data_IF_241144668175
#
_entry.id   IF_241144668175
#
_cell.length_a   1.000
_cell.length_b   1.000
_cell.length_c   1.000
_cell.angle_alpha   90.00
_cell.angle_beta   90.00
_cell.angle_gamma   90.00
#
_symmetry.space_group_name_H-M   'P 1'
#
loop_
_entity.id
_entity.type
_entity.pdbx_description
1 polymer ?
#
# COMPACT_ATOMS: atom_id res chain seq x y z
N UNK A 1 -9.50 11.05 -0.67
CA UNK A 1 -9.03 9.71 -0.41
C UNK A 1 -9.67 9.17 0.57
N UNK A 2 -10.19 7.86 -0.23
CA UNK A 2 -10.51 6.28 0.91
C UNK A 2 -9.58 5.79 1.29
N UNK A 3 -9.54 5.69 2.56
CA UNK A 3 -8.51 4.47 3.33
C UNK A 3 -9.83 3.12 3.68
N UNK A 4 -9.07 2.36 3.72
CA UNK A 4 -9.66 0.57 4.52
C UNK A 4 -9.41 0.93 5.75
N UNK A 5 -10.88 0.53 6.65
CA UNK A 5 -10.88 0.20 7.85
C UNK A 5 -9.54 -0.91 8.40
N UNK A 6 -9.56 -1.48 7.54
CA UNK A 6 -8.41 -2.70 7.80
C UNK A 6 -6.96 -2.27 8.24
N UNK A 7 -6.60 -1.46 7.44
CA UNK A 7 -5.14 -0.79 7.63
C UNK A 7 -5.13 -0.13 8.47
N UNK A 8 -6.01 0.48 8.89
CA UNK A 8 -6.10 1.57 10.23
C UNK A 8 -5.97 0.54 11.27
N UNK A 9 -6.86 -0.19 11.36
CA UNK A 9 -6.44 -1.28 12.45
C UNK A 9 -5.51 -1.89 12.77
N UNK A 10 -4.63 -2.29 11.40
CA UNK A 10 -3.18 -2.58 11.87
C UNK A 10 -2.26 -1.81 11.74
N UNK A 11 -2.42 -0.63 11.17
CA UNK A 11 -1.38 0.42 11.45
C UNK A 11 -1.90 1.36 12.62
N UNK A 12 -1.52 2.14 13.48
CA UNK A 12 -2.41 3.02 14.38
C UNK A 12 -1.96 3.89 14.05
N UNK A 13 -0.46 4.20 13.42
CA UNK A 13 -0.04 5.59 13.00
C UNK A 13 -0.51 6.21 11.83
N UNK A 14 -1.21 5.65 10.85
CA UNK A 14 -2.57 6.17 10.07
C UNK A 14 -3.39 7.06 10.40
N UNK A 15 -3.99 6.49 11.92
CA UNK A 15 -4.54 7.69 12.59
C UNK A 15 -4.46 9.19 12.62
N UNK A 16 -3.15 9.30 12.69
CA UNK A 16 -2.85 10.88 12.60
C UNK A 16 -3.02 11.52 11.32
N UNK A 17 -3.47 10.85 10.37
CA UNK A 17 -4.40 10.85 8.57
C UNK A 17 -5.77 11.28 9.16
N UNK A 18 -6.15 11.26 9.94
CA UNK A 18 -7.76 10.96 9.81
C UNK A 18 -8.80 12.06 9.03
N UNK A 19 -8.21 13.35 9.60
CA UNK A 19 -8.75 14.61 8.21
C UNK A 19 -8.44 14.00 7.63
N UNK A 20 -7.40 13.58 6.58
CA UNK A 20 -6.89 13.71 5.55
C UNK A 20 -7.68 12.57 4.70
N UNK A 21 -8.31 11.75 4.94
CA UNK A 21 -9.27 10.54 4.08
C UNK A 21 -10.42 10.87 4.69
N UNK A 22 -11.01 9.61 4.25
CA UNK A 22 -12.88 9.24 4.84
C UNK A 22 -12.43 7.32 4.44
N UNK A 23 -12.63 7.23 5.81
CA UNK A 23 -12.84 6.05 6.04
C UNK A 23 -14.27 5.05 5.50
N UNK A 24 -13.88 4.10 4.46
CA UNK A 24 -14.52 2.64 3.48
C UNK A 24 -14.10 1.58 3.45
N UNK A 25 -14.99 0.16 3.23
CA UNK A 25 -14.89 -0.78 3.81
C UNK A 25 -14.49 -1.30 2.09
N UNK A 26 -12.94 -0.93 1.46
CA UNK A 26 -12.67 -0.99 -0.45
C UNK A 26 -11.77 -1.86 -0.09
N UNK A 27 -11.49 -2.37 -1.25
CA UNK A 27 -10.51 -3.58 -1.89
C UNK A 27 -8.67 -3.08 -1.26
N UNK A 28 -8.61 -2.25 -1.75
CA UNK A 28 -7.54 -1.39 -1.88
C UNK A 28 -7.39 -1.39 -0.40
N UNK A 29 -5.89 -0.55 0.18
CA UNK A 29 -5.64 0.46 1.28
C UNK A 29 -6.52 1.92 1.19
N UNK A 30 -5.65 1.91 0.08
CA UNK A 30 -6.27 3.42 -0.50
C UNK A 30 -6.85 3.39 -1.35
N UNK A 31 -7.87 4.93 -1.61
CA UNK A 31 -8.49 4.99 -2.83
C UNK A 31 -8.05 6.28 -3.34
N UNK A 32 -7.48 7.04 -4.18
CA UNK A 32 -7.85 8.42 -5.07
C UNK A 32 -8.48 8.37 -6.24
N UNK A 33 -9.64 8.61 -5.80
CA UNK A 33 -10.87 8.67 -6.61
C UNK A 33 -10.39 9.56 -8.14
N UNK A 34 -10.08 10.90 -7.53
CA UNK A 34 -9.25 12.11 -8.76
C UNK A 34 -8.79 11.50 -9.47
N UNK A 35 -7.38 11.02 -9.27
CA UNK A 35 -6.82 10.18 -9.74
C UNK A 35 -6.86 8.62 -9.89
N UNK A 36 -8.09 8.34 -10.55
CA UNK A 36 -8.25 6.80 -10.74
C UNK A 36 -7.24 5.74 -10.45
N UNK A 37 -6.62 5.74 -8.94
CA UNK A 37 -5.58 5.11 -8.27
C UNK A 37 -5.89 4.52 -7.21
N UNK A 38 -5.50 3.58 -6.89
CA UNK A 38 -5.79 2.34 -5.90
C UNK A 38 -4.15 2.12 -5.52
N UNK A 39 -3.82 2.13 -3.82
CA UNK A 39 -2.73 1.70 -3.43
C UNK A 39 -3.31 0.76 -2.39
N UNK A 40 -2.03 -0.07 -2.63
CA UNK A 40 -1.90 -1.63 -1.62
C UNK A 40 -0.84 -0.98 -0.99
N UNK A 41 -0.46 -0.88 0.53
CA UNK A 41 0.48 -0.98 1.85
C UNK A 41 0.73 -1.86 2.13
N UNK A 42 1.75 -1.76 2.42
CA UNK A 42 2.62 -3.34 3.11
C UNK A 42 3.62 -3.18 3.49
N UNK A 43 4.00 -3.57 4.94
CA UNK A 43 5.41 -3.89 5.32
C UNK A 43 6.04 -5.07 5.53
N UNK A 44 7.51 -4.58 4.83
CA UNK A 44 8.09 -6.13 4.28
C UNK A 44 8.35 -7.21 5.50
N UNK A 45 7.94 -6.79 6.94
CA UNK A 45 7.75 -7.86 7.66
C UNK A 45 6.61 -8.75 7.64
N UNK A 46 5.36 -8.01 6.92
CA UNK A 46 4.31 -8.50 7.11
C UNK A 46 4.08 -9.52 5.81
N UNK A 47 5.00 -9.00 4.71
CA UNK A 47 5.33 -9.87 3.71
C UNK A 47 5.88 -11.16 3.78
N UNK A 48 6.85 -11.03 4.76
CA UNK A 48 7.88 -12.22 4.95
C UNK A 48 6.91 -13.26 5.98
N UNK A 49 6.10 -12.82 6.94
CA UNK A 49 4.80 -13.98 7.33
C UNK A 49 3.63 -14.45 6.49
N UNK A 50 3.67 -13.31 5.64
CA UNK A 50 2.31 -14.29 4.55
C UNK A 50 2.37 -13.57 3.24
N UNK A 51 3.79 -14.29 2.44
CA UNK A 51 4.12 -13.91 0.99
C UNK A 51 3.20 -14.26 -0.01
N UNK A 52 1.94 -14.82 0.40
CA UNK A 52 0.69 -14.83 -0.52
C UNK A 52 -0.29 -13.93 -0.27
N UNK A 53 -0.14 -13.08 0.39
CA UNK A 53 -1.51 -12.24 0.97
C UNK A 53 -1.20 -11.09 -0.32
N UNK A 54 0.01 -10.83 -0.70
CA UNK A 54 -0.05 -9.74 -1.51
C UNK A 54 -0.75 -9.77 -2.85
N UNK A 55 -0.46 -10.80 -3.36
CA UNK A 55 -1.08 -11.17 -4.76
C UNK A 55 -2.43 -11.71 -4.75
N UNK A 56 -3.44 -12.09 -3.54
CA UNK A 56 -4.81 -11.87 -3.81
C UNK A 56 -5.30 -10.46 -3.82
N UNK A 57 -4.44 -9.97 -2.91
CA UNK A 57 -4.74 -8.50 -2.47
C UNK A 57 -5.29 -7.63 -4.44
N UNK A 58 -3.76 -8.05 -5.12
CA UNK A 58 -3.48 -7.30 -5.91
C UNK A 58 -4.63 -7.59 -7.19
N UNK A 59 -4.58 -8.80 -6.97
CA UNK A 59 -5.91 -9.72 -8.21
C UNK A 59 -6.66 -9.46 -8.07
N UNK A 60 -7.56 -8.88 -6.55
CA UNK A 60 -9.03 -8.31 -5.98
C UNK A 60 -8.96 -6.76 -7.00
N UNK A 61 -8.08 -6.17 -6.54
CA UNK A 61 -7.93 -4.68 -7.12
C UNK A 61 -7.91 -4.23 -8.57
N UNK A 62 -7.28 -5.12 -8.81
CA UNK A 62 -6.98 -5.50 -10.41
C UNK A 62 -7.96 -5.60 -11.78
N UNK A 63 -9.57 -6.34 -10.59
CA UNK A 63 -10.48 -6.23 -10.90
C UNK A 63 -11.42 -4.80 -11.54
N UNK A 64 -11.09 -3.74 -10.71
CA UNK A 64 -11.51 -2.74 -11.36
C UNK A 64 -10.19 -1.75 -12.21
N UNK A 65 -11.12 -0.70 -12.69
CA UNK A 65 -10.06 -0.39 -13.99
C UNK A 65 -9.40 1.15 -13.05
N UNK A 66 -8.04 1.25 -12.30
CA UNK A 66 -8.03 2.21 -12.05
C UNK A 66 -6.72 1.49 -11.75
N UNK A 67 -5.61 2.71 -11.86
CA UNK A 67 -4.20 2.20 -11.55
C UNK A 67 -3.92 1.57 -10.26
N UNK A 68 -3.02 0.75 -10.18
CA UNK A 68 -2.11 -0.37 -9.25
C UNK A 68 -1.11 0.30 -9.20
N UNK A 69 -0.93 0.94 -7.58
CA UNK A 69 0.55 0.76 -6.97
C UNK A 69 0.36 0.19 -5.34
N UNK A 70 1.59 -0.18 -5.23
CA UNK A 70 2.34 -1.22 -4.28
C UNK A 70 3.48 0.01 -3.50
N UNK A 71 2.89 0.05 -2.27
CA UNK A 71 3.79 1.23 -1.37
C UNK A 71 4.04 0.36 -0.40
N UNK A 72 5.39 -0.14 -0.67
CA UNK A 72 6.21 -0.99 0.56
C UNK A 72 7.26 -0.40 1.58
N UNK A 73 6.86 -0.67 2.98
CA UNK A 73 7.39 0.23 3.88
C UNK A 73 8.55 -1.02 4.35
N UNK A 74 9.98 -1.04 4.02
CA UNK A 74 10.64 -1.64 4.91
C UNK A 74 11.01 -1.55 6.81
N UNK A 75 10.77 -2.20 7.31
CA UNK A 75 10.52 -2.64 8.70
C UNK A 75 11.29 -3.18 9.19
N UNK A 76 12.32 -3.94 8.53
CA UNK A 76 13.17 -4.78 9.23
C UNK A 76 14.42 -4.77 8.62
N UNK A 77 15.46 -5.55 8.86
CA UNK A 77 16.95 -5.36 8.68
C UNK A 77 17.00 -6.83 7.33
N UNK A 78 17.96 -6.45 6.29
CA UNK A 78 18.44 -7.83 5.57
C UNK A 78 16.99 -7.64 4.48
N UNK A 79 16.32 -6.79 4.12
CA UNK A 79 15.56 -6.95 2.92
C UNK A 79 15.76 -7.39 1.58
N UNK A 80 17.06 -7.10 1.14
CA UNK A 80 17.60 -7.70 0.06
C UNK A 80 17.44 -9.01 -0.50
N UNK A 81 17.05 -10.38 -0.36
CA UNK A 81 16.68 -11.55 -0.68
C UNK A 81 14.87 -11.16 -0.62
N UNK A 82 14.10 -10.87 0.06
CA UNK A 82 12.70 -10.42 0.02
C UNK A 82 12.36 -9.71 -0.37
N UNK A 83 13.07 -8.47 -1.06
CA UNK A 83 12.91 -7.38 -2.11
C UNK A 83 12.70 -7.89 -3.57
N UNK A 84 14.30 -9.11 -3.53
CA UNK A 84 14.25 -9.80 -4.87
C UNK A 84 13.14 -10.77 -5.04
N UNK A 85 12.76 -11.35 -4.65
CA UNK A 85 11.25 -11.76 -4.20
C UNK A 85 10.33 -11.71 -4.61
N UNK A 86 10.05 -10.64 -3.66
CA UNK A 86 8.78 -9.87 -3.99
C UNK A 86 8.58 -9.27 -5.54
N UNK A 87 9.93 -8.69 -5.79
CA UNK A 87 9.85 -8.00 -7.28
C UNK A 87 9.46 -9.04 -8.44
N UNK A 88 10.42 -10.49 -8.40
CA UNK A 88 10.14 -11.40 -9.58
C UNK A 88 8.33 -11.65 -9.05
N UNK A 89 7.89 -11.74 -7.66
CA UNK A 89 6.58 -12.10 -7.73
C UNK A 89 5.59 -10.99 -8.61
N UNK A 90 6.35 -9.79 -8.28
CA UNK A 90 5.32 -8.92 -9.27
C UNK A 90 5.48 -8.29 -10.68
N UNK A 91 6.04 -9.12 -11.23
CA UNK A 91 6.25 -8.75 -12.79
C UNK A 91 5.07 -9.58 -13.62
N UNK A 92 4.66 -10.69 -13.25
CA UNK A 92 3.43 -10.68 -14.06
C UNK A 92 1.89 -9.47 -13.86
N UNK A 93 2.12 -8.82 -12.52
CA UNK A 93 0.82 -8.30 -12.24
C UNK A 93 1.13 -7.03 -13.12
N UNK A 94 2.30 -6.86 -13.36
CA UNK A 94 2.93 -5.34 -14.41
C UNK A 94 2.25 -4.16 -12.77
N UNK A 95 2.75 -4.26 -11.47
CA UNK A 95 2.19 -3.11 -10.81
C UNK A 95 3.19 -2.05 -10.88
N UNK A 96 3.25 -0.89 -10.29
CA UNK A 96 4.08 0.16 -9.59
C UNK A 96 4.66 -0.07 -8.23
N UNK A 97 5.96 -0.41 -7.85
CA UNK A 97 6.14 -0.87 -6.57
C UNK A 97 7.05 0.60 -6.46
N UNK A 98 6.09 1.12 -5.02
CA UNK A 98 7.31 2.23 -4.18
C UNK A 98 7.71 1.58 -2.92
N UNK A 99 9.05 1.92 -2.48
CA UNK A 99 9.46 1.48 -1.46
C UNK A 99 10.10 2.99 -0.38
N UNK A 100 9.38 2.68 0.40
CA UNK A 100 9.97 3.70 1.63
C UNK A 100 10.11 2.93 2.98
N UNK A 101 11.26 3.78 3.10
CA UNK A 101 12.40 3.43 4.30
C UNK A 101 11.96 3.37 5.64
N UNK A 102 10.87 4.58 6.02
CA UNK A 102 10.62 5.28 7.31
C UNK A 102 9.50 4.87 7.10
N UNK A 103 8.88 5.14 8.21
CA UNK A 103 7.26 5.32 8.47
C UNK A 103 6.87 6.68 8.39
N UNK A 104 8.05 7.85 8.52
CA UNK A 104 7.83 9.37 8.16
C UNK A 104 7.83 9.61 6.79
N UNK A 105 8.07 8.50 6.03
CA UNK A 105 8.29 9.14 3.76
C UNK A 105 7.15 8.15 4.23
N UNK A 106 6.39 6.83 4.81
CA UNK A 106 4.65 6.73 4.41
C UNK A 106 3.63 7.64 5.05
N UNK A 107 3.96 8.30 5.85
CA UNK A 107 3.56 9.85 6.65
C UNK A 107 2.87 10.54 5.04
N UNK A 108 4.45 11.04 5.04
CA UNK A 108 4.80 12.12 3.92
C UNK A 108 4.06 11.94 2.66
N UNK A 109 4.18 10.63 2.06
CA UNK A 109 3.29 10.10 1.05
C UNK A 109 2.24 10.14 1.39
N UNK A 110 1.74 10.12 1.73
CA UNK A 110 -0.05 9.80 1.88
C UNK A 110 -0.31 11.37 2.14
N UNK A 111 0.61 12.66 2.92
CA UNK A 111 -0.36 13.62 2.84
C UNK A 111 0.36 14.10 1.65
N UNK A 112 1.31 14.36 0.89
CA UNK A 112 1.31 14.88 0.07
C UNK A 112 0.74 14.29 -0.89
N UNK A 113 -0.04 13.19 -1.59
CA UNK A 113 -0.70 12.70 -1.86
C UNK A 113 -2.60 13.29 -2.00
N UNK A 114 -2.78 13.34 -0.72
CA UNK A 114 -4.26 13.84 -0.05
C UNK A 114 -4.05 15.96 -0.50
N UNK A 115 -3.20 15.87 -0.99
CA UNK A 115 -2.83 17.62 -0.88
C UNK A 115 -2.74 17.39 -2.76
N UNK A 116 -3.02 16.09 -3.57
CA UNK A 116 -3.33 16.75 -4.93
C UNK A 116 -4.88 16.12 -5.20
N UNK A 117 -5.43 16.86 -4.32
CA UNK A 117 -6.89 16.55 -4.77
C UNK A 117 -7.64 17.42 -5.91
#
# INVERSE_FOLDING_TARGET
MIISQNLINKYSYFKQLDKLYQIQDVKSDFTIESRKLHIIFMTLSYHQGHPHDIISRIQDVQQFPYQLLLLLHLDIKDEFNYLMDLQMTLIPYKCKLIILWTQNEVIDFFKRTAELK
#
